data_IF_320628371264
#
_entry.id   IF_320628371264
#
_cell.length_a   1.000
_cell.length_b   1.000
_cell.length_c   1.000
_cell.angle_alpha   90.00
_cell.angle_beta   90.00
_cell.angle_gamma   90.00
#
_symmetry.space_group_name_H-M   'P 1'
#
loop_
_entity.id
_entity.type
_entity.pdbx_description
1 polymer ?
#
# COMPACT_ATOMS: atom_id res chain seq x y z
N UNK A 1 62.19 0.35 -23.50
CA UNK A 1 62.17 -0.56 -23.39
C UNK A 1 61.07 -0.99 -22.25
N UNK A 2 59.66 -0.16 -22.86
CA UNK A 2 58.04 -0.76 -22.66
C UNK A 2 57.71 -1.95 -21.84
N UNK A 3 57.19 -1.21 -19.87
CA UNK A 3 56.90 -2.35 -19.81
C UNK A 3 55.74 -1.37 -19.09
N UNK A 4 54.53 -0.84 -20.00
CA UNK A 4 53.65 0.14 -19.77
C UNK A 4 52.32 -0.28 -20.59
N UNK A 5 52.16 -1.09 -21.07
CA UNK A 5 51.17 -1.61 -21.93
C UNK A 5 50.15 -3.10 -21.47
N UNK A 6 50.78 -3.98 -20.53
CA UNK A 6 49.81 -5.34 -20.48
C UNK A 6 49.08 -5.04 -19.49
N UNK A 7 48.02 -4.05 -19.14
CA UNK A 7 47.23 -3.92 -17.85
C UNK A 7 45.93 -2.70 -18.25
N UNK A 8 45.74 -2.64 -19.97
CA UNK A 8 44.71 -1.86 -20.33
C UNK A 8 43.77 -2.52 -21.44
N UNK A 9 43.89 -4.27 -21.75
CA UNK A 9 43.15 -4.52 -22.39
C UNK A 9 42.05 -5.58 -21.79
N UNK A 10 40.56 -4.62 -21.11
CA UNK A 10 39.73 -6.14 -20.66
C UNK A 10 39.40 -7.06 -21.44
N UNK A 11 39.56 -8.40 -21.11
CA UNK A 11 39.14 -9.58 -21.71
C UNK A 11 37.77 -9.57 -22.24
N UNK A 12 37.68 -9.82 -23.54
CA UNK A 12 36.26 -8.81 -24.39
C UNK A 12 35.04 -10.28 -23.39
N UNK A 13 35.54 -10.98 -22.96
CA UNK A 13 34.50 -12.17 -21.95
C UNK A 13 34.24 -11.30 -20.82
N UNK A 14 35.13 -10.41 -20.06
CA UNK A 14 34.27 -9.47 -18.61
C UNK A 14 33.67 -8.49 -19.14
N UNK A 15 33.65 -8.17 -20.16
CA UNK A 15 32.81 -6.69 -20.57
C UNK A 15 31.41 -7.79 -20.84
N UNK A 16 31.55 -8.66 -22.15
CA UNK A 16 30.10 -8.93 -22.17
C UNK A 16 29.40 -9.48 -20.65
N UNK A 17 30.39 -10.30 -19.78
CA UNK A 17 29.81 -11.14 -18.53
C UNK A 17 29.24 -9.46 -17.61
N UNK A 18 29.73 -8.55 -17.77
CA UNK A 18 29.75 -7.49 -16.87
C UNK A 18 28.34 -6.71 -17.19
N UNK A 19 28.21 -6.74 -18.49
CA UNK A 19 27.22 -6.26 -19.31
C UNK A 19 25.55 -6.82 -18.93
N UNK A 20 25.60 -8.42 -19.38
CA UNK A 20 24.33 -9.17 -19.25
C UNK A 20 24.01 -9.60 -17.52
N UNK A 21 25.13 -9.53 -16.69
CA UNK A 21 25.16 -9.73 -14.87
C UNK A 21 24.49 -7.88 -14.83
N UNK A 22 24.78 -7.02 -14.92
CA UNK A 22 23.80 -5.88 -15.42
C UNK A 22 22.73 -5.28 -15.78
N UNK A 23 22.47 -6.11 -16.78
CA UNK A 23 21.19 -6.11 -17.47
C UNK A 23 20.41 -7.07 -16.79
N UNK A 24 20.66 -8.32 -16.32
CA UNK A 24 19.96 -9.13 -15.22
C UNK A 24 19.60 -8.71 -13.84
N UNK A 25 20.88 -8.10 -13.45
CA UNK A 25 20.63 -7.24 -12.36
C UNK A 25 19.40 -5.71 -12.12
N UNK A 26 19.29 -5.45 -13.25
CA UNK A 26 18.74 -4.36 -13.58
C UNK A 26 16.91 -4.96 -13.65
N UNK A 27 16.79 -5.90 -14.72
CA UNK A 27 16.00 -6.71 -15.23
C UNK A 27 14.88 -7.74 -13.59
N UNK A 28 16.17 -7.87 -12.16
CA UNK A 28 15.43 -8.33 -11.69
C UNK A 28 15.05 -7.24 -10.36
N UNK A 29 15.69 -6.13 -10.12
CA UNK A 29 15.21 -5.34 -9.25
C UNK A 29 14.31 -4.51 -9.47
N UNK A 30 13.58 -4.68 -11.49
CA UNK A 30 12.33 -4.26 -11.49
C UNK A 30 11.11 -4.94 -11.61
N UNK A 31 11.30 -6.43 -11.07
CA UNK A 31 10.54 -7.02 -10.93
C UNK A 31 9.92 -7.27 -9.11
N UNK A 32 10.30 -5.92 -8.25
CA UNK A 32 10.22 -5.80 -7.01
C UNK A 32 8.80 -5.09 -6.91
N UNK A 33 7.96 -6.08 -6.55
CA UNK A 33 6.69 -6.07 -5.48
C UNK A 33 6.08 -4.93 -5.89
N UNK A 34 5.01 -4.52 -7.32
CA UNK A 34 3.63 -4.36 -7.18
C UNK A 34 2.89 -5.31 -6.65
N UNK A 35 2.61 -4.84 -5.11
CA UNK A 35 1.55 -4.91 -4.14
C UNK A 35 0.09 -4.89 -5.22
N UNK A 36 -1.08 -5.73 -4.82
CA UNK A 36 -2.33 -5.67 -5.17
C UNK A 36 -3.02 -4.25 -5.08
N UNK A 37 -2.28 -3.32 -5.56
CA UNK A 37 -2.87 -1.73 -4.26
C UNK A 37 -3.91 -1.11 -5.36
N UNK A 38 -3.85 -1.79 -6.68
CA UNK A 38 -5.04 -1.35 -7.66
C UNK A 38 -6.21 -2.41 -6.91
N UNK A 39 -6.22 -4.01 -6.37
CA UNK A 39 -7.16 -3.81 -6.12
C UNK A 39 -7.92 -3.99 -4.40
N UNK A 40 -6.70 -3.49 -3.79
CA UNK A 40 -7.12 -2.71 -2.53
C UNK A 40 -8.48 -1.56 -3.17
N UNK A 41 -7.89 -0.86 -3.64
CA UNK A 41 -8.50 0.26 -4.24
C UNK A 41 -9.81 0.22 -4.72
N UNK A 42 -10.18 -0.55 -5.48
CA UNK A 42 -11.32 -1.09 -5.95
C UNK A 42 -12.09 -2.02 -4.67
N UNK A 43 -11.83 -2.56 -3.99
CA UNK A 43 -12.47 -3.40 -3.26
C UNK A 43 -12.90 -2.49 -1.68
N UNK A 44 -12.22 -0.85 -1.50
CA UNK A 44 -12.08 -0.28 -0.80
C UNK A 44 -13.40 0.82 -0.94
N UNK A 45 -13.12 1.41 -2.76
CA UNK A 45 -14.34 2.06 -2.82
C UNK A 45 -15.54 1.55 -3.48
N UNK A 46 -15.48 -0.06 -3.38
CA UNK A 46 -16.91 -0.52 -3.48
C UNK A 46 -17.43 -0.83 -1.90
N UNK A 47 -16.93 -0.65 -1.34
CA UNK A 47 -17.18 -0.91 0.04
C UNK A 47 -17.64 0.07 0.41
N UNK A 48 -16.87 1.27 0.21
CA UNK A 48 -17.33 2.69 0.88
C UNK A 48 -19.08 2.95 -0.06
N UNK A 49 -18.85 3.01 -1.26
CA UNK A 49 -20.45 2.98 -1.76
C UNK A 49 -21.55 2.00 -1.16
N UNK A 50 -21.20 0.85 -1.05
CA UNK A 50 -22.04 -0.17 -0.54
C UNK A 50 -22.55 0.43 0.78
N UNK A 51 -21.58 0.91 1.95
CA UNK A 51 -21.99 1.00 2.89
C UNK A 51 -22.67 2.59 2.62
N UNK A 52 -22.47 3.53 1.85
CA UNK A 52 -23.14 4.68 1.55
C UNK A 52 -24.27 4.38 1.15
N UNK A 53 -24.91 3.81 0.17
CA UNK A 53 -26.29 3.03 -0.19
C UNK A 53 -26.72 2.29 1.35
N UNK A 54 -26.56 2.01 2.00
CA UNK A 54 -26.93 0.97 3.34
C UNK A 54 -27.24 2.41 4.01
N UNK A 55 -26.29 3.17 4.05
CA UNK A 55 -26.76 4.66 5.29
C UNK A 55 -27.56 5.31 4.74
N UNK A 56 -27.76 5.59 3.22
CA UNK A 56 -28.75 6.35 2.76
C UNK A 56 -30.74 6.06 2.74
N UNK A 57 -30.69 4.58 2.55
CA UNK A 57 -31.40 3.48 2.93
C UNK A 57 -31.84 2.95 3.82
N UNK A 58 -31.36 2.97 5.24
CA UNK A 58 -31.50 2.85 6.52
C UNK A 58 -31.26 3.84 7.41
N UNK A 59 -32.16 4.56 7.38
CA UNK A 59 -32.06 6.02 8.06
C UNK A 59 -32.60 5.93 9.33
N UNK A 60 -33.37 4.47 9.65
CA UNK A 60 -34.17 4.36 10.63
C UNK A 60 -33.38 4.53 11.96
N UNK A 61 -34.20 5.44 13.32
CA UNK A 61 -32.98 5.36 14.25
C UNK A 61 -33.04 4.04 15.12
N UNK A 62 -32.12 4.00 15.64
CA UNK A 62 -31.95 2.54 16.41
C UNK A 62 -30.81 3.18 17.75
N UNK A 63 -31.26 2.44 18.84
CA UNK A 63 -31.06 2.37 20.10
C UNK A 63 -29.70 1.52 20.24
N UNK A 64 -28.64 2.65 20.67
CA UNK A 64 -27.30 2.42 20.96
C UNK A 64 -27.24 2.56 22.10
N UNK A 65 -26.46 1.15 22.82
CA UNK A 65 -26.04 0.99 24.33
C UNK A 65 -24.55 0.78 24.33
N UNK A 66 -24.00 1.88 24.96
CA UNK A 66 -22.54 1.81 25.33
C UNK A 66 -22.46 2.35 26.44
N UNK A 67 -21.96 1.12 27.29
CA UNK A 67 -21.82 1.12 28.59
C UNK A 67 -23.13 1.92 29.30
N UNK A 68 -22.88 2.88 30.24
CA UNK A 68 -24.32 3.71 30.79
C UNK A 68 -25.41 4.46 29.60
N UNK A 69 -24.69 4.83 28.81
CA UNK A 69 -25.09 5.46 27.56
C UNK A 69 -25.92 4.59 26.18
N UNK A 70 -27.08 5.40 26.83
CA UNK A 70 -28.62 4.99 25.85
C UNK A 70 -28.49 6.05 24.97
N UNK A 71 -27.97 6.33 23.48
CA UNK A 71 -28.39 7.14 22.90
C UNK A 71 -29.33 6.74 21.22
N UNK A 72 -30.29 7.26 20.77
CA UNK A 72 -31.32 7.33 19.74
C UNK A 72 -30.30 7.61 18.40
N UNK A 73 -29.90 7.04 17.65
CA UNK A 73 -29.10 7.38 16.57
C UNK A 73 -29.90 7.04 15.17
N UNK A 74 -29.86 7.24 14.11
CA UNK A 74 -29.89 6.80 12.72
C UNK A 74 -28.86 6.11 12.95
N UNK A 75 -29.24 4.68 12.00
CA UNK A 75 -28.55 3.83 12.17
C UNK A 75 -27.07 3.64 11.14
N UNK A 76 -27.52 4.78 9.97
CA UNK A 76 -26.51 5.64 8.91
C UNK A 76 -25.33 6.27 10.03
N UNK A 77 -25.94 7.09 11.14
CA UNK A 77 -24.55 7.55 11.61
C UNK A 77 -23.88 7.15 12.31
N UNK A 78 -24.52 6.09 12.82
CA UNK A 78 -23.59 4.59 13.23
C UNK A 78 -22.52 4.23 12.72
N UNK A 79 -22.98 3.81 11.29
CA UNK A 79 -22.24 3.05 10.44
C UNK A 79 -21.43 3.86 10.36
N UNK A 80 -22.04 5.26 9.97
CA UNK A 80 -20.62 6.46 9.33
C UNK A 80 -19.70 6.46 10.03
N UNK A 81 -19.96 6.37 11.59
CA UNK A 81 -19.19 7.11 12.33
C UNK A 81 -17.92 5.70 12.74
N UNK A 82 -18.54 4.48 12.73
CA UNK A 82 -17.88 3.08 12.88
C UNK A 82 -16.67 3.07 11.70
N UNK A 83 -17.39 3.39 10.53
CA UNK A 83 -16.37 3.37 9.39
C UNK A 83 -15.46 4.24 9.41
N UNK A 84 -15.38 5.78 9.63
CA UNK A 84 -14.57 6.63 9.61
C UNK A 84 -13.53 6.75 10.78
N UNK A 85 -13.76 5.91 12.20
CA UNK A 85 -12.84 5.48 13.12
C UNK A 85 -11.69 3.93 11.98
N UNK A 86 -12.31 3.12 11.29
CA UNK A 86 -11.69 2.48 10.93
C UNK A 86 -10.70 2.81 10.03
N UNK A 87 -11.38 3.62 9.02
CA UNK A 87 -10.57 4.50 7.94
C UNK A 87 -9.56 5.15 9.31
N UNK A 88 -9.51 5.83 9.54
CA UNK A 88 -8.63 6.92 10.52
C UNK A 88 -6.96 5.55 10.67
N UNK A 89 -7.79 4.58 11.78
CA UNK A 89 -6.82 3.46 12.29
C UNK A 89 -6.06 3.35 11.30
N UNK A 90 -7.03 2.40 9.99
CA UNK A 90 -6.09 2.09 8.89
C UNK A 90 -4.95 2.97 8.12
N UNK A 91 -5.60 4.28 7.74
CA UNK A 91 -4.76 5.28 7.65
C UNK A 91 -3.00 5.61 8.50
N UNK A 92 -3.55 5.73 10.03
CA UNK A 92 -2.12 5.78 10.30
C UNK A 92 -1.70 4.72 10.83
N UNK A 93 -2.18 3.27 10.80
CA UNK A 93 -1.02 2.63 10.71
C UNK A 93 -0.50 2.52 9.26
N UNK A 94 -1.18 2.92 8.45
CA UNK A 94 0.12 2.73 7.10
C UNK A 94 0.75 4.06 6.60
N UNK A 95 0.78 4.98 7.85
CA UNK A 95 1.73 5.90 7.72
C UNK A 95 2.72 5.68 8.56
N UNK A 96 2.34 5.21 9.33
CA UNK A 96 3.68 4.38 10.52
C UNK A 96 4.49 3.47 9.59
N UNK A 97 3.88 2.59 8.98
CA UNK A 97 4.55 1.54 7.90
C UNK A 97 4.85 2.28 7.18
N UNK A 98 4.65 3.23 6.52
CA UNK A 98 5.62 4.08 5.73
C UNK A 98 6.86 4.80 5.90
N UNK A 99 6.58 5.28 7.18
CA UNK A 99 7.92 5.85 8.06
C UNK A 99 8.92 4.86 8.65
N UNK A 100 8.74 3.45 8.80
CA UNK A 100 9.08 2.83 9.10
C UNK A 100 10.55 1.67 8.22
N UNK A 101 9.98 2.44 6.56
CA UNK A 101 10.75 2.02 5.68
C UNK A 101 11.81 2.68 4.62
N UNK A 102 11.72 4.24 5.11
CA UNK A 102 12.33 5.03 5.00
C UNK A 102 13.63 5.55 5.83
N UNK A 103 13.59 4.56 7.02
CA UNK A 103 14.88 4.31 7.94
C UNK A 103 15.67 2.96 7.32
N UNK A 104 15.49 2.21 6.88
CA UNK A 104 15.89 1.08 6.35
C UNK A 104 16.24 1.12 4.57
#
# INVERSE_FOLDING_TARGET
MDETFSDSVPELTDIVTDDVREAAEKGARKGARRGPSGLLAIVSSVLGALIAIFALQNLDNVSVKFLPWDIELPLAAVVGITFVIGALIGSLLGWRRRRTRAKV
#
